data_IF_892167869666
#
_entry.id   IF_892167869666
#
_cell.length_a   1.000
_cell.length_b   1.000
_cell.length_c   1.000
_cell.angle_alpha   90.00
_cell.angle_beta   90.00
_cell.angle_gamma   90.00
#
_symmetry.space_group_name_H-M   'P 1'
#
loop_
_entity.id
_entity.type
_entity.pdbx_description
1 polymer ?
#
# COMPACT_ATOMS: atom_id res chain seq x y z
N UNK A 1 65.06 30.84 29.52
CA UNK A 1 65.59 29.44 29.07
C UNK A 1 64.03 29.28 28.77
N UNK A 2 63.66 28.47 27.49
CA UNK A 2 62.88 28.14 27.10
C UNK A 2 62.77 26.70 26.93
N UNK A 3 61.08 25.78 26.51
CA UNK A 3 61.25 24.85 26.61
C UNK A 3 60.34 24.73 25.58
N UNK A 4 60.89 24.36 24.46
CA UNK A 4 58.97 24.43 23.56
C UNK A 4 58.77 22.55 23.99
N UNK A 5 57.37 22.53 23.97
CA UNK A 5 56.66 21.58 24.17
C UNK A 5 55.70 21.54 22.56
N UNK A 6 56.05 20.39 21.71
CA UNK A 6 55.60 19.68 20.47
C UNK A 6 54.31 19.43 20.87
N UNK A 7 53.33 19.79 20.85
CA UNK A 7 51.94 19.21 20.04
C UNK A 7 51.67 18.76 19.03
N UNK A 8 51.76 17.57 18.60
CA UNK A 8 51.56 16.76 17.26
C UNK A 8 50.16 16.26 17.64
N UNK A 9 48.78 17.26 17.20
CA UNK A 9 47.84 16.99 16.70
C UNK A 9 47.80 15.76 16.30
N UNK A 10 47.20 14.69 16.28
CA UNK A 10 46.74 13.73 15.58
C UNK A 10 45.29 14.48 14.52
N UNK A 11 45.08 13.82 13.81
CA UNK A 11 43.81 14.34 12.60
C UNK A 11 42.88 12.99 13.57
N UNK A 12 41.62 14.10 13.99
CA UNK A 12 39.85 13.74 14.36
C UNK A 12 40.02 12.88 12.95
N UNK A 13 39.79 12.02 12.77
CA UNK A 13 39.04 10.50 11.93
C UNK A 13 37.43 11.17 11.79
N UNK A 14 37.39 11.86 11.12
CA UNK A 14 36.23 12.29 10.34
C UNK A 14 35.66 10.82 10.32
N UNK A 15 34.68 10.93 11.31
CA UNK A 15 33.64 9.23 10.78
C UNK A 15 32.60 9.91 10.06
N UNK A 16 32.73 9.61 8.54
CA UNK A 16 31.39 9.64 7.62
C UNK A 16 30.45 9.49 8.06
N UNK A 17 29.13 10.14 7.70
CA UNK A 17 27.99 10.02 8.50
C UNK A 17 27.23 9.25 7.17
N UNK A 18 26.52 7.76 8.47
CA UNK A 18 25.81 6.64 7.71
C UNK A 18 25.40 7.53 6.86
N UNK A 19 26.07 6.36 5.25
CA UNK A 19 25.20 6.96 4.38
C UNK A 19 23.70 6.24 4.45
N UNK A 20 22.82 7.16 3.28
CA UNK A 20 20.90 7.12 3.70
C UNK A 20 21.53 4.82 2.55
N UNK A 21 20.64 4.30 3.10
CA UNK A 21 20.50 2.73 2.62
C UNK A 21 19.84 2.86 0.97
N UNK A 22 19.41 3.71 0.51
CA UNK A 22 19.04 3.67 -0.76
C UNK A 22 19.80 3.92 -1.81
N UNK A 23 21.11 3.90 -1.88
CA UNK A 23 22.46 3.25 -2.43
C UNK A 23 22.84 2.60 -3.49
N UNK A 24 21.57 0.62 -2.80
CA UNK A 24 21.98 -0.09 -3.13
C UNK A 24 20.70 -0.34 -3.93
N UNK A 25 19.62 -0.11 -3.99
CA UNK A 25 19.16 -0.23 -5.22
C UNK A 25 19.38 -0.14 -6.16
N UNK A 26 19.09 -0.72 -7.31
CA UNK A 26 19.43 -0.87 -8.92
C UNK A 26 18.76 0.32 -9.11
N UNK A 27 19.16 1.09 -10.51
CA UNK A 27 18.77 2.69 -10.77
C UNK A 27 17.57 2.22 -12.02
N UNK A 28 17.88 0.50 -12.55
CA UNK A 28 16.78 0.28 -13.20
C UNK A 28 15.86 -0.79 -12.47
N UNK A 29 15.27 -0.48 -11.45
CA UNK A 29 13.86 -0.07 -10.89
C UNK A 29 13.29 1.19 -10.60
N UNK A 30 13.66 2.34 -10.87
CA UNK A 30 13.04 3.71 -11.10
C UNK A 30 13.11 4.28 -12.98
N UNK A 31 13.58 2.68 -13.87
CA UNK A 31 13.76 3.94 -14.75
C UNK A 31 12.44 2.70 -15.57
N UNK A 32 11.45 3.21 -15.70
CA UNK A 32 10.19 2.91 -16.71
C UNK A 32 10.57 4.00 -18.40
N UNK A 33 10.05 2.83 -19.16
CA UNK A 33 11.04 2.77 -20.40
C UNK A 33 9.95 4.33 -20.94
N UNK A 34 11.03 5.60 -21.58
CA UNK A 34 10.56 6.96 -21.60
C UNK A 34 9.51 6.68 -22.82
N UNK A 35 8.40 7.97 -23.04
CA UNK A 35 7.83 7.93 -24.88
C UNK A 35 8.98 7.70 -25.69
N UNK A 36 9.19 6.76 -26.00
CA UNK A 36 9.36 6.23 -27.44
C UNK A 36 9.96 4.78 -27.91
N UNK A 37 10.49 4.28 -26.87
CA UNK A 37 10.05 2.52 -27.15
C UNK A 37 8.44 2.60 -27.72
N UNK A 38 8.50 1.86 -28.71
CA UNK A 38 7.26 1.90 -29.03
C UNK A 38 7.21 -0.18 -28.89
N UNK A 39 6.37 -0.70 -28.17
CA UNK A 39 6.26 -2.01 -27.62
C UNK A 39 5.85 -2.53 -28.97
N UNK A 40 6.60 -3.76 -29.45
CA UNK A 40 5.67 -4.08 -30.67
C UNK A 40 3.70 -4.29 -30.57
N UNK A 41 3.11 -3.76 -31.37
CA UNK A 41 1.44 -4.07 -31.48
C UNK A 41 1.91 -5.27 -31.46
N UNK A 42 0.76 -5.89 -30.30
CA UNK A 42 0.30 -6.97 -30.76
C UNK A 42 -1.27 -6.79 -31.73
N UNK A 43 -1.23 -7.28 -32.88
CA UNK A 43 -2.44 -6.90 -33.58
C UNK A 43 -3.24 -7.91 -32.94
N UNK A 44 -4.95 -7.18 -32.88
CA UNK A 44 -6.09 -7.52 -32.29
C UNK A 44 -6.56 -8.95 -33.37
N UNK A 45 -7.29 -10.12 -33.02
CA UNK A 45 -7.29 -11.15 -33.58
C UNK A 45 -8.74 -10.07 -34.33
N UNK A 46 -8.92 -10.74 -35.60
CA UNK A 46 -9.90 -10.57 -36.52
C UNK A 46 -11.11 -11.22 -36.28
N UNK A 47 -11.93 -11.29 -35.12
CA UNK A 47 -13.60 -11.71 -35.50
C UNK A 47 -14.20 -11.49 -35.73
N UNK A 48 -14.63 -12.07 -37.31
CA UNK A 48 -15.36 -12.01 -37.79
C UNK A 48 -17.05 -12.29 -37.41
N UNK A 49 -17.66 -10.81 -36.93
CA UNK A 49 -18.81 -10.90 -36.97
C UNK A 49 -19.68 -12.17 -37.59
N UNK A 50 -20.01 -13.24 -37.38
CA UNK A 50 -21.47 -14.14 -38.04
C UNK A 50 -22.58 -13.91 -37.18
N UNK A 51 -23.38 -12.97 -37.82
CA UNK A 51 -24.64 -12.94 -36.74
C UNK A 51 -26.00 -14.67 -37.21
N UNK A 52 -26.23 -15.13 -36.30
CA UNK A 52 -27.13 -16.58 -36.66
C UNK A 52 -28.47 -15.83 -35.64
N UNK A 53 -29.54 -16.29 -36.16
CA UNK A 53 -30.52 -16.28 -35.47
C UNK A 53 -30.61 -17.04 -34.51
N UNK A 54 -31.67 -16.21 -33.14
CA UNK A 54 -32.40 -17.12 -32.37
C UNK A 54 -33.49 -18.00 -32.75
N UNK A 55 -33.07 -19.55 -32.11
CA UNK A 55 -34.41 -20.17 -32.03
C UNK A 55 -34.48 -20.85 -30.77
N UNK A 56 -35.62 -20.64 -30.43
CA UNK A 56 -36.18 -21.29 -28.86
C UNK A 56 -36.27 -22.84 -28.93
N UNK A 57 -35.91 -23.18 -27.99
CA UNK A 57 -36.38 -24.54 -28.00
C UNK A 57 -36.41 -24.94 -26.84
N UNK A 58 -37.47 -24.83 -25.75
CA UNK A 58 -37.67 -25.66 -24.34
C UNK A 58 -37.24 -27.28 -24.23
N UNK A 59 -37.57 -27.95 -23.61
CA UNK A 59 -38.13 -28.94 -22.63
C UNK A 59 -36.81 -30.53 -22.67
N UNK A 60 -37.08 -30.77 -21.17
CA UNK A 60 -37.30 -32.26 -20.75
C UNK A 60 -36.49 -33.03 -19.69
N UNK A 61 -36.33 -33.28 -18.86
CA UNK A 61 -36.40 -33.98 -17.70
C UNK A 61 -35.12 -35.10 -18.55
N UNK A 62 -34.25 -35.88 -17.66
CA UNK A 62 -34.11 -37.18 -17.71
C UNK A 62 -33.23 -38.04 -16.75
N UNK A 63 -33.68 -38.25 -15.43
CA UNK A 63 -32.66 -38.89 -14.57
C UNK A 63 -32.60 -40.23 -15.03
N UNK A 64 -31.50 -40.77 -14.87
CA UNK A 64 -31.13 -41.88 -14.59
C UNK A 64 -29.85 -42.44 -13.71
N UNK A 65 -30.29 -43.18 -13.14
CA UNK A 65 -29.46 -43.87 -12.24
C UNK A 65 -28.74 -45.64 -12.31
N UNK A 66 -27.77 -45.95 -12.38
CA UNK A 66 -27.39 -46.98 -13.00
C UNK A 66 -26.52 -47.91 -11.57
N UNK A 67 -26.90 -48.17 -11.08
CA UNK A 67 -25.95 -49.07 -10.01
C UNK A 67 -25.49 -50.86 -10.81
N UNK A 68 -24.25 -50.72 -10.72
CA UNK A 68 -23.95 -52.21 -11.47
C UNK A 68 -22.88 -52.65 -9.87
N UNK A 69 -23.40 -53.62 -9.34
CA UNK A 69 -22.74 -54.05 -8.50
C UNK A 69 -21.90 -55.58 -9.44
N UNK A 70 -20.89 -55.83 -9.22
CA UNK A 70 -20.13 -57.03 -9.70
C UNK A 70 -18.78 -57.19 -9.09
N UNK A 71 -19.13 -58.15 -7.92
CA UNK A 71 -18.14 -58.94 -7.90
C UNK A 71 -17.07 -59.66 -8.53
N UNK A 72 -15.70 -59.85 -8.35
CA UNK A 72 -14.90 -60.87 -8.64
C UNK A 72 -13.43 -60.80 -7.77
N UNK A 73 -13.09 -62.01 -6.66
CA UNK A 73 -12.31 -61.97 -6.07
C UNK A 73 -10.46 -62.33 -6.52
N UNK A 74 -9.79 -61.83 -6.26
CA UNK A 74 -8.16 -62.24 -6.34
C UNK A 74 -7.46 -61.54 -5.57
N UNK A 75 -6.71 -62.48 -4.33
CA UNK A 75 -5.67 -62.42 -3.51
C UNK A 75 -4.28 -61.96 -3.88
N UNK A 76 -4.06 -61.38 -2.84
CA UNK A 76 -2.09 -61.47 -3.39
C UNK A 76 -1.37 -60.26 -2.80
N UNK A 77 -0.99 -59.94 -1.57
CA UNK A 77 -0.06 -58.78 -1.22
C UNK A 77 0.05 -58.25 -0.32
N UNK A 78 0.14 -57.97 1.04
CA UNK A 78 0.70 -56.87 1.72
C UNK A 78 1.31 -56.27 2.05
N UNK A 79 1.64 -55.29 1.60
CA UNK A 79 2.87 -54.28 1.52
C UNK A 79 2.33 -53.17 2.55
N UNK A 80 1.97 -52.68 3.53
CA UNK A 80 1.68 -51.68 4.46
C UNK A 80 2.71 -50.69 4.18
N UNK A 81 1.89 -49.99 3.56
CA UNK A 81 2.13 -48.19 3.41
C UNK A 81 2.00 -48.03 5.06
N UNK A 82 2.77 -47.06 5.39
CA UNK A 82 2.51 -46.53 6.65
C UNK A 82 1.64 -45.39 6.71
N UNK A 83 0.05 -45.55 6.77
CA UNK A 83 -0.66 -44.51 6.79
C UNK A 83 0.03 -43.42 7.47
N UNK A 84 0.46 -42.47 6.41
CA UNK A 84 0.77 -40.94 6.69
C UNK A 84 -0.63 -40.28 6.79
N UNK A 85 -1.57 -40.20 7.72
CA UNK A 85 -2.97 -38.87 7.72
C UNK A 85 -1.93 -37.68 7.90
N UNK A 86 -2.62 -37.06 6.97
CA UNK A 86 -2.25 -34.98 7.42
C UNK A 86 -2.85 -35.26 8.49
N UNK A 87 -1.70 -34.88 9.07
CA UNK A 87 -1.87 -34.32 10.66
C UNK A 87 -2.73 -33.38 10.18
N UNK A 88 -3.66 -33.14 11.44
CA UNK A 88 -4.33 -31.99 11.50
C UNK A 88 -3.66 -30.91 12.47
N UNK A 89 -3.94 -29.56 12.02
CA UNK A 89 -3.20 -29.13 12.53
C UNK A 89 -3.27 -28.84 14.43
N UNK A 90 -2.19 -29.21 15.22
CA UNK A 90 -2.24 -29.06 16.33
C UNK A 90 -2.84 -27.60 16.98
N UNK A 91 -3.88 -27.80 17.98
CA UNK A 91 -4.00 -26.49 18.62
C UNK A 91 -5.03 -25.17 18.02
N UNK A 92 -6.34 -24.87 17.60
CA UNK A 92 -7.10 -24.42 17.03
C UNK A 92 -6.85 -22.63 17.67
N UNK A 93 -5.76 -22.07 17.92
CA UNK A 93 -5.22 -20.97 17.70
C UNK A 93 -5.72 -20.22 16.52
N UNK A 94 -7.27 -19.32 16.62
CA UNK A 94 -7.31 -18.74 15.69
C UNK A 94 -6.63 -17.60 14.74
N UNK A 95 -6.19 -18.26 13.78
CA UNK A 95 -5.44 -17.25 13.09
C UNK A 95 -5.46 -15.96 13.10
N UNK A 96 -4.27 -14.92 13.73
CA UNK A 96 -4.48 -13.68 14.34
C UNK A 96 -4.96 -12.81 13.20
N UNK A 97 -6.16 -11.58 13.86
CA UNK A 97 -6.86 -10.93 13.17
C UNK A 97 -6.26 -9.67 12.91
N UNK A 98 -6.93 -8.79 11.89
CA UNK A 98 -5.80 -7.22 12.16
C UNK A 98 -5.79 -6.61 13.46
N UNK A 99 -6.42 -7.22 14.25
CA UNK A 99 -6.87 -6.34 15.27
C UNK A 99 -5.53 -6.57 16.22
N UNK A 100 -4.78 -7.82 15.85
CA UNK A 100 -3.50 -8.70 16.73
C UNK A 100 -2.65 -8.22 15.84
N UNK A 101 -2.63 -7.15 14.65
CA UNK A 101 -1.03 -7.01 13.83
C UNK A 101 0.01 -6.96 14.98
N UNK A 102 0.99 -7.29 14.60
CA UNK A 102 2.28 -6.72 15.22
C UNK A 102 2.63 -5.44 14.32
N UNK A 103 2.62 -4.77 13.93
CA UNK A 103 2.46 -3.42 13.61
C UNK A 103 1.90 -2.31 14.64
N UNK A 104 0.55 -2.77 14.46
CA UNK A 104 -0.50 -2.19 15.36
C UNK A 104 -0.62 -2.09 16.70
N UNK A 105 0.09 -2.90 17.93
CA UNK A 105 0.82 -3.11 18.85
C UNK A 105 1.90 -2.75 19.27
N UNK A 106 2.94 -2.47 18.17
CA UNK A 106 4.20 -1.86 18.49
C UNK A 106 4.27 -0.42 18.91
N UNK A 107 4.74 -0.15 19.57
CA UNK A 107 5.38 1.26 20.39
C UNK A 107 6.37 1.92 19.79
N UNK A 108 6.89 1.47 18.40
CA UNK A 108 7.77 1.95 17.57
C UNK A 108 7.23 3.58 17.08
N UNK A 109 8.38 4.43 17.30
CA UNK A 109 7.64 5.60 16.79
C UNK A 109 8.91 5.94 15.64
N UNK A 110 8.62 6.53 14.58
CA UNK A 110 8.93 6.74 13.15
C UNK A 110 10.06 7.73 13.26
N UNK A 111 11.11 7.12 13.30
CA UNK A 111 12.44 8.05 13.37
C UNK A 111 12.76 9.44 12.50
N UNK A 112 13.31 10.57 12.77
CA UNK A 112 12.97 11.74 12.34
C UNK A 112 14.24 11.59 10.82
N UNK A 113 13.17 11.86 10.02
CA UNK A 113 14.05 11.97 8.52
C UNK A 113 13.98 13.16 7.95
N UNK A 114 15.24 13.48 7.20
CA UNK A 114 15.35 13.86 6.03
C UNK A 114 15.25 13.99 4.89
N UNK A 115 13.89 14.70 4.02
CA UNK A 115 13.78 13.92 2.53
C UNK A 115 14.52 15.32 1.69
N UNK A 116 15.17 14.53 0.45
CA UNK A 116 15.61 15.71 -0.40
C UNK A 116 14.48 15.75 -1.07
N UNK A 117 13.72 16.56 -1.33
CA UNK A 117 12.62 16.91 -2.74
C UNK A 117 13.02 18.17 -3.91
N UNK A 118 13.54 17.70 -4.86
CA UNK A 118 13.22 18.00 -5.88
C UNK A 118 12.18 19.58 -5.56
N UNK A 119 12.30 20.60 -6.46
CA UNK A 119 11.05 21.89 -5.77
C UNK A 119 9.93 21.48 -6.87
N UNK A 120 8.92 21.17 -5.83
CA UNK A 120 7.83 21.04 -6.98
C UNK A 120 7.32 22.12 -7.99
N UNK A 121 6.45 21.07 -9.19
CA UNK A 121 6.23 21.54 -9.79
C UNK A 121 5.25 20.46 -10.54
N UNK A 122 3.93 21.21 -11.48
CA UNK A 122 2.81 20.66 -12.09
C UNK A 122 3.61 19.71 -13.40
N UNK A 123 4.70 20.38 -14.10
CA UNK A 123 4.81 19.51 -15.34
C UNK A 123 5.59 18.05 -14.76
N UNK A 124 5.32 17.22 -15.97
CA UNK A 124 4.95 15.65 -15.88
C UNK A 124 6.45 15.36 -15.36
N UNK A 125 8.03 15.73 -16.05
CA UNK A 125 8.67 15.07 -15.48
C UNK A 125 9.69 15.48 -13.85
N UNK A 126 8.89 16.73 -13.51
CA UNK A 126 9.32 17.23 -12.29
C UNK A 126 8.24 16.87 -11.03
N UNK A 127 7.39 16.48 -11.80
CA UNK A 127 6.40 15.83 -11.02
C UNK A 127 6.95 13.99 -10.30
N UNK A 128 6.94 13.59 -11.56
CA UNK A 128 7.47 12.51 -11.66
C UNK A 128 9.24 12.33 -10.63
N UNK A 129 9.51 13.45 -10.71
CA UNK A 129 11.14 13.45 -10.21
C UNK A 129 10.93 13.52 -8.82
N UNK A 130 9.63 14.82 -8.43
CA UNK A 130 8.86 14.50 -7.09
C UNK A 130 8.61 13.61 -6.08
N UNK A 131 7.72 12.78 -6.96
CA UNK A 131 6.79 11.58 -6.09
C UNK A 131 8.25 11.08 -5.94
N UNK A 132 9.06 10.23 -6.85
CA UNK A 132 10.14 9.60 -6.81
C UNK A 132 11.26 9.78 -5.81
N UNK A 133 11.60 10.84 -5.61
CA UNK A 133 12.12 11.01 -4.46
C UNK A 133 11.31 11.15 -2.83
N UNK A 134 9.84 11.35 -2.91
CA UNK A 134 9.12 11.37 -1.61
C UNK A 134 8.89 9.96 -1.09
N UNK A 135 9.05 9.07 -2.24
CA UNK A 135 9.14 7.46 -2.14
C UNK A 135 10.02 7.38 -1.17
N UNK A 136 11.25 7.36 -1.80
CA UNK A 136 12.69 7.09 -1.47
C UNK A 136 12.49 7.64 0.16
N UNK A 137 11.80 8.62 0.69
CA UNK A 137 12.19 9.40 1.58
C UNK A 137 11.17 8.26 2.79
N UNK A 138 9.87 8.41 2.24
CA UNK A 138 8.88 7.30 2.75
C UNK A 138 9.21 5.61 3.22
N UNK A 139 10.22 5.37 1.98
CA UNK A 139 10.64 3.89 2.07
C UNK A 139 12.03 4.10 3.76
N UNK A 140 12.98 5.37 3.65
CA UNK A 140 13.61 5.21 4.72
C UNK A 140 12.78 5.82 5.96
N UNK A 141 11.85 6.18 5.97
CA UNK A 141 11.24 5.98 7.28
C UNK A 141 10.39 5.25 7.95
N UNK A 142 9.92 4.35 6.95
CA UNK A 142 9.07 3.52 7.18
C UNK A 142 9.85 2.09 7.18
N UNK A 143 11.06 1.52 6.77
CA UNK A 143 11.77 0.21 6.52
C UNK A 143 12.18 -0.47 7.63
N UNK A 144 12.70 0.70 8.56
CA UNK A 144 12.94 0.33 10.52
C UNK A 144 12.20 -0.39 10.76
N UNK A 145 10.82 0.26 10.78
CA UNK A 145 9.43 0.08 11.63
C UNK A 145 9.14 -1.13 11.18
N UNK A 146 8.87 -1.74 9.54
CA UNK A 146 8.69 -2.91 9.63
C UNK A 146 9.60 -4.26 9.59
N UNK A 147 10.57 -3.94 9.59
CA UNK A 147 11.96 -4.65 9.96
C UNK A 147 11.82 -5.29 11.82
N UNK A 148 11.66 -3.53 12.46
CA UNK A 148 11.23 -4.16 13.91
C UNK A 148 10.21 -5.24 14.02
N UNK A 149 8.97 -5.46 13.53
CA UNK A 149 8.22 -5.85 13.75
C UNK A 149 8.35 -7.27 12.27
N UNK A 150 9.02 -7.88 11.63
CA UNK A 150 9.56 -8.57 11.12
C UNK A 150 8.83 -9.00 9.52
N UNK A 151 8.39 -7.86 9.78
CA UNK A 151 7.55 -7.56 8.03
C UNK A 151 8.63 -7.34 6.99
N UNK A 152 8.54 -8.03 6.15
CA UNK A 152 9.44 -8.18 4.94
C UNK A 152 9.75 -6.76 4.29
N UNK A 153 10.53 -5.94 4.18
CA UNK A 153 10.86 -4.30 3.12
C UNK A 153 10.23 -5.15 1.88
N UNK A 154 9.46 -4.56 0.66
CA UNK A 154 9.94 -4.52 -0.73
C UNK A 154 9.22 -3.00 -1.09
N UNK A 155 9.98 -2.53 -2.14
CA UNK A 155 9.96 -1.29 -2.67
C UNK A 155 8.49 -0.94 -3.46
N UNK A 156 7.87 -0.23 -3.53
CA UNK A 156 6.86 0.39 -4.40
C UNK A 156 7.11 1.55 -5.91
N UNK A 157 6.11 0.96 -6.53
CA UNK A 157 6.34 1.90 -7.92
C UNK A 157 5.71 3.05 -7.96
N UNK A 158 5.66 4.42 -8.62
CA UNK A 158 4.44 5.32 -9.14
C UNK A 158 4.43 5.49 -10.48
N UNK A 159 3.16 5.04 -10.69
CA UNK A 159 3.01 5.22 -12.76
C UNK A 159 1.95 6.81 -12.42
N UNK A 160 2.60 7.72 -13.59
CA UNK A 160 1.89 8.83 -13.96
C UNK A 160 0.95 8.60 -15.12
N UNK A 161 0.38 7.22 -15.40
CA UNK A 161 -0.13 7.37 -16.75
C UNK A 161 -1.34 7.24 -16.54
N UNK A 162 -2.03 8.39 -17.69
CA UNK A 162 -3.37 9.07 -17.61
C UNK A 162 -4.92 7.68 -17.69
N UNK A 163 -4.08 6.78 -18.71
CA UNK A 163 -4.71 5.32 -18.83
C UNK A 163 -4.10 4.33 -18.06
N UNK A 164 -3.78 4.20 -17.35
CA UNK A 164 -3.17 2.75 -16.85
C UNK A 164 -3.41 1.52 -17.04
N UNK A 165 -2.86 0.33 -17.36
CA UNK A 165 -3.55 -1.15 -16.75
C UNK A 165 -3.10 -1.18 -15.82
N UNK A 166 -3.73 -1.87 -14.98
CA UNK A 166 -3.42 -2.07 -13.70
C UNK A 166 -4.04 -3.71 -13.50
N UNK A 167 -3.27 -4.47 -12.36
CA UNK A 167 -3.17 -5.95 -12.02
C UNK A 167 -4.80 -5.84 -11.15
N UNK A 168 -4.90 -4.58 -10.09
CA UNK A 168 -6.45 -4.51 -9.64
C UNK A 168 -7.54 -3.86 -10.54
N UNK A 169 -7.30 -4.22 -11.62
CA UNK A 169 -8.77 -3.61 -12.53
C UNK A 169 -8.39 -2.81 -13.09
N UNK A 170 -9.96 -2.09 -13.22
CA UNK A 170 -9.93 -0.43 -13.80
C UNK A 170 -9.57 0.73 -12.08
N UNK A 171 -9.42 1.78 -12.63
CA UNK A 171 -9.17 2.61 -11.56
C UNK A 171 -10.57 2.96 -11.04
N UNK A 172 -10.62 3.40 -10.13
CA UNK A 172 -12.29 3.89 -9.27
C UNK A 172 -12.05 5.35 -9.94
N UNK A 173 -13.76 5.57 -9.82
CA UNK A 173 -14.04 6.76 -11.07
C UNK A 173 -13.37 8.13 -10.70
N UNK A 174 -12.91 9.19 -11.09
CA UNK A 174 -11.95 10.19 -10.29
C UNK A 174 -12.86 10.92 -9.63
N UNK A 175 -14.45 10.92 -9.31
CA UNK A 175 -14.79 11.51 -8.04
C UNK A 175 -14.81 11.06 -7.07
N UNK A 176 -14.23 10.10 -7.41
CA UNK A 176 -13.98 8.60 -5.51
C UNK A 176 -12.58 8.73 -5.42
N UNK A 177 -12.21 8.69 -6.04
CA UNK A 177 -10.68 8.32 -5.64
C UNK A 177 -9.53 9.16 -6.96
N UNK A 178 -8.45 10.18 -5.88
CA UNK A 178 -7.87 10.72 -7.16
C UNK A 178 -6.64 9.73 -7.29
N UNK A 179 -6.11 8.65 -6.67
CA UNK A 179 -4.97 7.11 -6.56
C UNK A 179 -5.31 6.41 -6.82
N UNK A 180 -4.96 5.45 -6.35
CA UNK A 180 -5.25 3.72 -6.11
C UNK A 180 -3.73 3.40 -5.74
N UNK A 181 -3.78 2.65 -4.46
CA UNK A 181 -2.55 1.70 -4.78
C UNK A 181 -3.00 0.32 -5.03
N UNK A 182 -2.57 -0.31 -5.65
CA UNK A 182 -2.82 -2.05 -6.03
C UNK A 182 -1.86 -2.60 -5.44
N UNK A 183 -1.74 -3.57 -4.93
CA UNK A 183 -1.29 -4.69 -3.91
C UNK A 183 -0.45 -5.62 -4.89
N UNK A 184 -1.03 -5.42 -5.88
CA UNK A 184 -1.09 -6.72 -6.81
C UNK A 184 0.08 -6.66 -7.51
N UNK A 185 0.44 -5.18 -8.10
CA UNK A 185 1.54 -5.26 -8.58
C UNK A 185 2.69 -4.35 -7.53
N UNK A 186 2.17 -3.96 -6.50
CA UNK A 186 2.92 -2.95 -5.73
C UNK A 186 3.24 -1.32 -6.63
N UNK A 187 2.15 -0.76 -6.95
CA UNK A 187 2.61 0.19 -8.02
C UNK A 187 1.31 1.19 -7.19
N UNK A 188 1.83 2.51 -6.80
CA UNK A 188 0.94 3.95 -6.90
C UNK A 188 0.50 4.09 -8.13
N UNK A 189 -0.88 4.33 -8.22
CA UNK A 189 -1.38 4.96 -9.72
C UNK A 189 -1.96 6.18 -9.08
N UNK A 190 -1.27 7.35 -10.55
CA UNK A 190 -1.78 8.61 -9.68
C UNK A 190 -1.96 9.47 -11.44
N UNK A 191 -2.89 9.28 -11.97
CA UNK A 191 -2.64 9.75 -13.40
C UNK A 191 -2.98 11.19 -13.26
N UNK A 192 -1.37 11.84 -14.19
CA UNK A 192 -1.57 12.98 -14.68
C UNK A 192 -2.24 14.01 -14.21
N UNK A 193 -3.34 13.56 -15.34
CA UNK A 193 -4.23 14.72 -15.74
C UNK A 193 -5.04 15.01 -14.33
N UNK A 194 -5.83 13.70 -13.58
CA UNK A 194 -6.33 13.41 -12.86
C UNK A 194 -5.60 14.27 -11.36
N UNK A 195 -4.38 13.85 -10.88
CA UNK A 195 -3.92 14.46 -10.08
C UNK A 195 -3.92 15.96 -10.19
N UNK A 196 -3.48 16.61 -11.70
CA UNK A 196 -3.46 17.99 -11.34
C UNK A 196 -4.99 18.64 -11.32
N UNK A 197 -6.31 17.98 -11.70
CA UNK A 197 -7.56 18.55 -11.78
C UNK A 197 -8.00 18.50 -10.15
N UNK A 198 -7.51 17.39 -9.85
CA UNK A 198 -7.84 17.27 -8.34
C UNK A 198 -7.31 17.61 -7.15
N UNK A 199 -5.66 18.30 -7.52
CA UNK A 199 -5.03 18.48 -6.34
C UNK A 199 -4.42 20.26 -6.67
N UNK A 200 -4.13 20.25 -7.89
CA UNK A 200 -3.50 21.41 -8.68
C UNK A 200 -2.34 21.58 -8.60
N UNK A 201 -1.98 22.15 -8.30
CA UNK A 201 -0.26 22.67 -8.37
C UNK A 201 0.38 23.04 -6.84
N UNK A 202 -0.72 22.28 -5.39
CA UNK A 202 -0.66 22.54 -4.06
C UNK A 202 0.13 21.70 -3.69
N UNK A 203 1.56 21.73 -3.55
CA UNK A 203 2.64 21.30 -3.28
C UNK A 203 2.21 20.09 -1.79
N UNK A 204 1.17 20.64 -0.78
CA UNK A 204 1.13 20.02 0.23
C UNK A 204 0.32 18.76 0.00
N UNK A 205 -0.44 19.15 -0.77
CA UNK A 205 -1.85 18.10 -1.37
C UNK A 205 -1.41 17.05 -2.33
N UNK A 206 -0.33 17.17 -2.89
CA UNK A 206 0.23 15.87 -3.13
C UNK A 206 1.36 15.12 -2.37
N UNK A 207 2.21 16.07 -1.49
CA UNK A 207 2.82 15.14 -0.51
C UNK A 207 1.77 14.60 0.34
N UNK A 208 0.60 15.09 0.85
CA UNK A 208 -0.46 14.07 1.85
C UNK A 208 -1.36 13.09 1.28
N UNK A 209 -1.44 12.95 -0.47
CA UNK A 209 -1.73 12.19 -1.42
C UNK A 209 -0.69 11.01 -1.37
N UNK A 210 0.36 11.16 -2.22
CA UNK A 210 1.41 10.25 -1.66
C UNK A 210 1.39 9.31 -0.91
N UNK A 211 1.55 10.09 0.61
CA UNK A 211 2.04 9.37 1.77
C UNK A 211 0.98 8.52 2.28
N UNK A 212 -0.45 9.15 1.99
CA UNK A 212 -1.33 7.88 1.73
C UNK A 212 -1.58 6.58 1.26
N UNK A 213 -1.64 6.75 0.20
CA UNK A 213 -1.09 5.99 -1.12
C UNK A 213 -0.10 4.66 -0.42
N UNK A 214 0.81 5.49 0.20
CA UNK A 214 2.22 4.79 0.76
C UNK A 214 1.98 3.91 1.91
N UNK A 215 0.71 4.94 2.73
CA UNK A 215 0.04 3.88 3.72
C UNK A 215 -0.78 3.03 3.28
N UNK A 216 -1.01 2.08 1.96
CA UNK A 216 -1.35 1.14 1.84
C UNK A 216 -0.56 0.38 1.29
N UNK A 217 0.77 0.92 1.21
CA UNK A 217 2.02 -0.23 0.85
C UNK A 217 2.39 -0.76 2.09
N UNK A 218 2.57 0.02 3.23
CA UNK A 218 2.81 -0.34 4.44
C UNK A 218 1.50 -1.26 5.13
N UNK A 219 0.26 -1.15 4.86
CA UNK A 219 -0.44 -1.86 5.23
C UNK A 219 -0.85 -3.07 4.38
N UNK A 220 -0.16 -3.52 3.02
CA UNK A 220 0.63 -4.64 2.45
C UNK A 220 1.76 -5.61 3.14
N UNK A 221 2.28 -4.61 3.38
CA UNK A 221 3.79 -5.08 3.57
C UNK A 221 3.69 -5.68 5.18
N UNK A 222 2.82 -5.36 6.02
CA UNK A 222 2.78 -5.65 7.24
C UNK A 222 1.69 -6.56 7.29
N UNK A 223 1.17 -7.02 5.97
CA UNK A 223 -0.07 -8.12 6.02
C UNK A 223 -1.64 -7.51 7.05
N UNK A 224 -1.85 -6.45 6.87
CA UNK A 224 -2.91 -5.37 7.11
C UNK A 224 -3.80 -6.05 6.35
N UNK A 225 -3.66 -5.42 4.82
CA UNK A 225 -4.77 -5.37 3.94
C UNK A 225 -5.11 -6.85 3.67
N UNK A 226 -3.90 -8.03 3.76
CA UNK A 226 -4.52 -9.09 3.52
C UNK A 226 -5.44 -9.92 4.27
N UNK A 227 -5.56 -9.50 5.85
CA UNK A 227 -6.25 -9.73 6.87
C UNK A 227 -7.38 -9.10 6.38
N UNK A 228 -7.59 -7.51 6.34
CA UNK A 228 -8.71 -6.68 6.14
C UNK A 228 -9.65 -7.50 4.99
N UNK A 229 -8.98 -7.88 3.92
CA UNK A 229 -9.79 -8.32 2.79
C UNK A 229 -10.46 -9.73 3.11
N UNK A 230 -9.31 -10.45 3.78
CA UNK A 230 -10.60 -11.77 4.43
C UNK A 230 -11.64 -11.37 5.22
N UNK A 231 -11.66 -10.73 6.27
CA UNK A 231 -12.64 -10.05 7.07
C UNK A 231 -14.13 -9.30 6.03
N UNK A 232 -13.36 -8.23 4.98
CA UNK A 232 -14.26 -7.97 3.70
C UNK A 232 -15.11 -9.38 3.07
N UNK A 233 -14.32 -10.30 2.76
CA UNK A 233 -15.23 -11.47 2.10
C UNK A 233 -15.83 -11.53 2.79
N UNK A 234 -16.75 -11.59 4.17
CA UNK A 234 -17.35 -12.08 4.98
C UNK A 234 -18.56 -11.53 5.00
N UNK A 235 -18.73 -10.32 4.24
CA UNK A 235 -19.79 -9.27 3.86
C UNK A 235 -20.45 -8.65 2.54
N UNK A 236 -21.49 -9.17 2.38
CA UNK A 236 -22.03 -8.03 1.20
C UNK A 236 -21.25 -6.56 0.78
N UNK A 237 -20.93 -6.93 -0.13
CA UNK A 237 -20.12 -5.34 -0.85
C UNK A 237 -21.78 -4.09 -1.14
N UNK A 238 -20.90 -3.10 -0.44
CA UNK A 238 -21.94 -1.76 0.22
C UNK A 238 -22.89 -2.48 1.09
N UNK A 239 -22.71 -3.38 1.98
CA UNK A 239 -22.88 -3.64 3.28
C UNK A 239 -22.51 -2.08 4.43
N UNK A 240 -23.39 -1.51 5.58
CA UNK A 240 -22.44 -0.85 6.36
C UNK A 240 -21.26 -1.45 7.41
N UNK A 241 -21.39 -2.63 7.50
CA UNK A 241 -20.26 -3.56 7.53
C UNK A 241 -18.58 -3.55 6.70
N UNK A 242 -19.10 -3.46 5.23
CA UNK A 242 -18.15 -3.50 4.09
C UNK A 242 -17.56 -1.86 4.15
N UNK A 243 -18.77 -1.42 4.56
CA UNK A 243 -18.16 0.02 4.10
C UNK A 243 -17.46 0.80 5.94
N UNK A 244 -17.92 0.21 6.87
CA UNK A 244 -17.14 0.36 8.22
C UNK A 244 -15.61 0.00 8.14
N UNK A 245 -15.24 -1.69 7.52
CA UNK A 245 -14.31 -2.02 7.31
C UNK A 245 -13.37 -1.47 5.93
N UNK A 246 -13.67 -0.40 5.26
CA UNK A 246 -13.11 0.02 4.04
C UNK A 246 -12.67 1.60 5.08
N UNK A 247 -13.26 2.23 5.82
CA UNK A 247 -13.06 3.51 6.61
C UNK A 247 -12.13 3.15 7.18
N UNK A 248 -11.52 1.82 7.76
CA UNK A 248 -10.90 1.39 8.66
C UNK A 248 -9.07 1.64 8.10
N UNK A 249 -9.48 0.57 7.15
CA UNK A 249 -8.25 0.89 6.40
C UNK A 249 -7.71 2.15 5.54
N UNK A 250 -8.89 2.94 5.37
CA UNK A 250 -8.54 4.32 4.57
C UNK A 250 -8.14 5.42 6.19
N UNK A 251 -8.53 5.31 6.78
CA UNK A 251 -8.23 6.05 7.84
C UNK A 251 -7.24 5.60 8.69
N UNK A 252 -6.82 4.57 8.68
CA UNK A 252 -5.34 3.77 9.02
C UNK A 252 -4.30 4.55 7.80
N UNK A 253 -4.39 4.65 7.00
CA UNK A 253 -3.47 5.22 5.74
C UNK A 253 -2.99 6.92 5.91
N UNK A 254 -4.57 6.99 6.06
CA UNK A 254 -4.56 8.89 6.67
C UNK A 254 -3.15 9.07 8.25
N UNK A 255 -4.29 8.01 9.07
CA UNK A 255 -3.04 8.20 10.10
C UNK A 255 -1.35 7.65 9.65
N UNK A 256 -0.78 7.02 8.93
CA UNK A 256 0.68 6.64 8.72
C UNK A 256 0.52 7.57 7.60
N UNK A 257 0.24 7.99 6.91
CA UNK A 257 0.48 9.50 6.43
C UNK A 257 0.75 10.58 7.49
N UNK A 258 -0.07 10.89 8.29
CA UNK A 258 0.49 11.49 9.48
C UNK A 258 1.87 11.64 10.16
N UNK A 259 2.19 10.27 10.63
CA UNK A 259 3.18 9.82 11.50
C UNK A 259 4.37 10.46 10.65
N UNK A 260 4.60 9.25 9.27
CA UNK A 260 5.78 10.45 8.38
C UNK A 260 5.60 11.97 8.00
N UNK A 261 4.66 12.55 7.89
CA UNK A 261 4.75 13.86 7.58
C UNK A 261 5.46 14.27 8.90
N UNK A 262 4.61 14.04 10.11
CA UNK A 262 5.45 14.30 11.76
C UNK A 262 6.91 14.08 11.27
N UNK A 263 7.68 13.04 11.16
CA UNK A 263 8.62 12.48 10.79
C UNK A 263 9.87 13.29 10.19
N UNK A 264 9.30 13.46 9.09
CA UNK A 264 9.86 14.82 8.02
C UNK A 264 9.75 16.20 8.33
N UNK A 265 8.85 16.82 9.17
CA UNK A 265 8.63 18.08 9.74
C UNK A 265 9.97 18.59 10.09
N UNK A 266 10.31 19.98 9.31
CA UNK A 266 11.08 20.75 9.09
C UNK A 266 12.69 20.25 9.38
N UNK A 267 12.85 19.07 8.15
CA UNK A 267 13.95 18.43 7.75
C UNK A 267 13.80 17.94 6.10
N UNK A 268 14.97 18.54 5.84
CA UNK A 268 15.36 18.57 4.28
C UNK A 268 14.64 19.57 3.71
N UNK A 269 14.24 19.30 2.86
CA UNK A 269 13.08 19.96 1.88
C UNK A 269 11.64 20.11 2.18
N UNK A 270 11.59 19.15 3.58
CA UNK A 270 9.85 19.81 3.95
C UNK A 270 10.01 20.48 5.55
N UNK A 271 9.58 21.96 5.13
CA UNK A 271 9.40 22.83 6.37
C UNK A 271 8.61 22.32 6.88
N UNK A 272 8.59 22.64 8.11
CA UNK A 272 7.15 22.27 9.70
C UNK A 272 6.39 22.88 8.76
N UNK A 273 6.04 24.07 8.28
CA UNK A 273 4.85 24.45 7.82
C UNK A 273 4.37 23.89 6.47
N UNK A 274 4.99 22.99 5.80
CA UNK A 274 4.67 22.27 4.76
C UNK A 274 4.24 21.00 5.07
N UNK A 275 4.92 20.28 6.04
CA UNK A 275 3.92 19.26 6.94
C UNK A 275 2.68 19.64 7.10
N UNK A 276 2.44 20.27 8.00
CA UNK A 276 1.20 21.00 9.10
C UNK A 276 0.15 21.10 7.66
N UNK A 277 0.81 21.89 6.80
CA UNK A 277 -0.57 22.23 5.51
C UNK A 277 -0.82 20.95 4.78
N UNK A 278 -0.19 19.86 4.81
CA UNK A 278 -0.09 18.65 4.07
C UNK A 278 -1.02 17.52 5.01
N UNK A 279 -1.06 17.65 6.43
CA UNK A 279 -1.97 17.42 7.36
C UNK A 279 -3.16 18.06 7.29
N UNK A 280 -3.05 19.31 7.12
CA UNK A 280 -4.54 20.02 7.38
C UNK A 280 -5.58 19.75 6.02
N UNK A 281 -4.46 19.18 4.24
CA UNK A 281 -5.21 19.06 3.51
C UNK A 281 -6.28 17.97 3.62
N UNK A 282 -6.05 17.10 4.77
CA UNK A 282 -6.93 15.70 4.82
C UNK A 282 -8.15 16.44 4.75
N UNK A 283 -8.68 17.77 5.32
CA UNK A 283 -9.74 18.63 5.63
C UNK A 283 -10.96 18.72 4.39
N UNK A 284 -9.59 18.72 2.86
CA UNK A 284 -10.17 19.26 1.48
C UNK A 284 -10.91 17.08 0.91
N UNK A 285 -10.64 16.63 2.14
CA UNK A 285 -10.80 15.52 0.60
C UNK A 285 -12.46 14.93 0.99
N UNK A 286 -12.71 14.13 -0.07
CA UNK A 286 -14.04 13.81 -0.49
C UNK A 286 -15.33 13.08 0.84
N UNK A 287 -15.82 13.19 1.12
CA UNK A 287 -16.83 12.36 2.02
C UNK A 287 -17.38 11.42 1.24
N UNK A 288 -16.92 10.10 1.65
CA UNK A 288 -17.45 9.20 1.19
C UNK A 288 -17.91 8.25 2.40
N UNK A 289 -18.62 6.84 2.06
CA UNK A 289 -19.62 5.71 2.69
C UNK A 289 -18.04 4.95 2.97
N UNK A 290 -17.00 5.10 2.19
CA UNK A 290 -15.49 3.83 2.30
C UNK A 290 -14.56 5.08 3.43
N UNK A 291 -14.19 5.70 2.62
CA UNK A 291 -13.13 7.35 3.43
C UNK A 291 -13.41 7.53 4.65
N UNK A 292 -14.76 7.67 5.02
CA UNK A 292 -15.33 8.62 5.98
C UNK A 292 -15.59 10.21 5.71
N UNK A 293 -16.67 10.87 6.84
CA UNK A 293 -16.19 12.38 6.47
C UNK A 293 -14.74 13.04 6.63
N UNK A 294 -14.66 14.41 5.94
CA UNK A 294 -13.06 14.63 5.78
C UNK A 294 -12.96 15.48 7.19
N UNK A 295 -13.90 15.22 8.18
CA UNK A 295 -13.11 15.99 9.57
C UNK A 295 -12.66 14.76 10.38
N UNK A 296 -13.63 13.15 10.01
CA UNK A 296 -12.83 12.03 10.77
C UNK A 296 -11.53 11.48 9.89
N UNK A 297 -11.21 12.15 8.70
CA UNK A 297 -9.96 12.08 7.73
C UNK A 297 -9.06 13.13 8.45
N UNK A 298 -9.05 14.02 8.64
CA UNK A 298 -8.26 14.71 8.89
C UNK A 298 -7.48 14.79 10.91
N UNK A 299 -9.06 14.15 11.49
CA UNK A 299 -8.98 13.41 12.84
C UNK A 299 -7.83 12.37 12.85
N UNK A 300 -7.78 11.51 11.85
CA UNK A 300 -6.61 10.34 12.02
C UNK A 300 -5.13 10.18 11.08
N UNK A 301 -5.40 11.59 10.66
CA UNK A 301 -4.30 12.28 9.91
C UNK A 301 -3.74 12.80 11.14
N UNK A 302 -4.23 13.60 12.02
CA UNK A 302 -3.61 14.59 12.81
C UNK A 302 -3.48 13.47 14.23
N UNK A 303 -3.64 12.43 14.23
CA UNK A 303 -3.46 11.39 15.27
C UNK A 303 -1.90 11.21 14.93
N UNK A 304 -1.68 10.65 13.75
CA UNK A 304 -0.19 10.10 13.43
C UNK A 304 0.73 11.74 13.71
N UNK A 305 0.35 12.70 13.05
CA UNK A 305 0.92 13.72 13.48
C UNK A 305 1.24 14.37 14.62
N UNK A 306 0.30 14.61 15.20
CA UNK A 306 0.50 15.20 16.55
C UNK A 306 1.55 14.37 17.45
N UNK A 307 2.12 13.11 16.89
CA UNK A 307 3.22 12.21 17.72
C UNK A 307 2.84 11.25 18.82
N UNK A 308 3.10 9.94 18.03
CA UNK A 308 2.39 9.02 18.49
C UNK A 308 3.04 7.78 18.00
N UNK A 309 3.09 6.40 18.51
CA UNK A 309 3.54 5.19 18.14
C UNK A 309 2.89 5.27 17.06
N UNK A 310 3.19 4.13 16.47
CA UNK A 310 2.38 3.55 14.86
C UNK A 310 1.52 2.94 15.57
N UNK A 311 1.07 2.37 17.10
CA UNK A 311 -0.09 1.82 17.67
C UNK A 311 -1.31 3.06 17.81
N UNK A 312 -1.05 4.31 17.83
CA UNK A 312 -1.92 5.41 17.26
C UNK A 312 -2.91 5.09 16.49
N UNK A 313 -2.34 4.58 15.58
CA UNK A 313 -3.36 4.26 13.91
C UNK A 313 -3.84 3.20 14.26
N UNK A 314 -3.92 2.59 15.05
CA UNK A 314 -4.89 1.74 15.36
C UNK A 314 -6.38 1.62 15.24
N UNK A 315 -7.06 1.90 14.18
CA UNK A 315 -8.71 1.99 13.79
C UNK A 315 -9.39 0.62 13.90
N UNK A 316 -8.64 -0.35 13.65
CA UNK A 316 -9.69 -1.53 14.41
C UNK A 316 -10.06 -2.31 15.32
N UNK A 317 -9.47 -1.15 16.47
CA UNK A 317 -9.53 -1.44 17.47
C UNK A 317 -10.52 -0.46 18.11
N UNK A 318 -10.70 0.86 17.29
CA UNK A 318 -10.96 2.10 17.47
C UNK A 318 -12.68 1.65 17.68
N UNK A 319 -13.57 2.24 18.46
CA UNK A 319 -15.20 2.09 18.64
C UNK A 319 -15.47 2.58 16.50
N UNK A 320 -16.64 2.54 16.41
CA UNK A 320 -17.48 2.82 15.22
C UNK A 320 -17.50 4.20 14.64
N UNK A 321 -17.77 4.73 16.12
CA UNK A 321 -17.97 6.24 15.85
C UNK A 321 -16.99 7.17 15.73
N UNK A 322 -15.49 6.65 15.77
CA UNK A 322 -14.75 6.99 15.37
C UNK A 322 -14.35 7.13 13.72
N UNK A 323 -14.80 5.99 13.48
CA UNK A 323 -14.18 5.70 11.70
C UNK A 323 -16.00 5.93 10.90
N UNK A 324 -16.07 7.25 11.58
CA UNK A 324 -17.32 7.04 10.50
C UNK A 324 -17.10 8.73 9.65
#
# INVERSE_FOLDING_TARGET
VGVAGDDSGRPTEDRAAPRPFIEDLPASMWDHPGPGEELPSARPPRWRRRALPVAVCALLAGVLVFVIAGLHGGSGGTVRAADQAPRAPRDGAAAPGVRDNPLLTSRTVLAPVACDLPVFSGDLPRLRAYYHAEIRCLAAAWRPVLDSVGARFSPVTVSLADDPVTRCGALPPAAEATGLYCDLDRTIYLPYGRVLDSLGVTTEAHLATLAHEYGHHIQQLSGILGMANRELDAYAPGSPQDHELHRRVELQANCFAGLFLASAAGRGSISAADAEAAVQDFRNWVDSETHGDSETQLRWARAGFDGGTVATCDTWNAPPAEVR
#
